data_IF_477507982622
#
_entry.id   IF_477507982622
#
_cell.length_a   1.000
_cell.length_b   1.000
_cell.length_c   1.000
_cell.angle_alpha   90.00
_cell.angle_beta   90.00
_cell.angle_gamma   90.00
#
_symmetry.space_group_name_H-M   'P 1'
#
loop_
_entity.id
_entity.type
_entity.pdbx_description
1 polymer ?
#
# COMPACT_ATOMS: atom_id res chain seq x y z
N UNK A 1 4.15 -10.98 5.04
CA UNK A 1 5.30 -9.76 4.55
C UNK A 1 4.52 -8.83 5.07
N UNK A 2 5.71 -7.84 5.27
CA UNK A 2 4.88 -6.29 5.77
C UNK A 2 5.54 -5.50 4.22
N UNK A 3 4.41 -4.52 4.12
CA UNK A 3 4.15 -4.16 2.66
C UNK A 3 4.38 -2.38 2.94
N UNK A 4 5.37 -1.81 2.10
CA UNK A 4 5.82 -0.72 1.80
C UNK A 4 4.67 0.47 1.60
N UNK A 5 4.94 1.36 1.59
CA UNK A 5 4.03 2.47 0.57
C UNK A 5 3.66 2.47 -0.53
N UNK A 6 5.03 2.16 -1.24
CA UNK A 6 5.14 2.37 -2.33
C UNK A 6 4.16 0.88 -3.57
N UNK A 7 4.20 -0.09 -2.35
CA UNK A 7 3.74 -1.44 -3.22
C UNK A 7 2.12 -1.30 -3.08
N UNK A 8 1.25 -0.02 -1.48
CA UNK A 8 0.20 0.09 -1.90
C UNK A 8 -0.11 1.22 -2.64
N UNK A 9 0.59 2.22 -2.97
CA UNK A 9 0.30 3.35 -4.10
C UNK A 9 0.36 2.63 -5.50
N UNK A 10 1.07 1.67 -5.93
CA UNK A 10 1.44 1.23 -7.02
C UNK A 10 0.03 0.05 -7.17
N UNK A 11 -0.58 -0.16 -6.33
CA UNK A 11 -1.63 -1.44 -5.54
C UNK A 11 -3.14 -0.49 -6.27
N UNK A 12 -3.10 0.81 -5.94
CA UNK A 12 -4.23 1.23 -6.21
C UNK A 12 -4.15 2.06 -7.38
N UNK A 13 -3.15 2.00 -8.84
CA UNK A 13 -3.27 2.09 -10.42
C UNK A 13 -3.87 0.88 -10.94
N UNK A 14 -5.29 1.03 -11.90
CA UNK A 14 -5.15 0.21 -13.06
C UNK A 14 -4.68 -0.95 -13.39
N UNK A 15 -3.28 -0.83 -13.67
CA UNK A 15 -2.20 -1.09 -14.41
C UNK A 15 -1.26 -2.69 -13.78
N UNK A 16 -1.98 -2.17 -12.53
CA UNK A 16 -0.94 -3.29 -11.65
C UNK A 16 -1.90 -4.10 -11.06
N UNK A 17 -2.73 -5.04 -11.63
CA UNK A 17 -3.46 -5.94 -10.87
C UNK A 17 -2.91 -7.31 -10.52
N UNK A 18 -1.85 -7.49 -10.94
CA UNK A 18 -1.23 -8.65 -10.40
C UNK A 18 -0.44 -8.62 -8.79
N UNK A 19 -0.40 -7.26 -8.36
CA UNK A 19 -0.25 -6.56 -7.17
C UNK A 19 -1.22 -6.34 -6.43
N UNK A 20 -2.75 -6.37 -7.23
CA UNK A 20 -3.85 -6.24 -6.13
C UNK A 20 -3.92 -8.25 -5.91
N UNK A 21 -3.68 -8.97 -7.09
CA UNK A 21 -4.21 -10.51 -6.32
C UNK A 21 -3.01 -10.80 -5.53
N UNK A 22 -2.17 -10.46 -5.41
CA UNK A 22 -0.98 -10.64 -4.85
C UNK A 22 -0.94 -10.51 -3.43
N UNK A 23 -1.78 -9.24 -2.96
CA UNK A 23 -2.09 -8.80 -1.54
C UNK A 23 -3.01 -9.83 -1.59
N UNK A 24 -4.19 -10.01 -2.29
CA UNK A 24 -5.41 -10.67 -1.59
C UNK A 24 -4.90 -11.90 -1.08
N UNK A 25 -3.99 -12.95 -1.93
CA UNK A 25 -3.44 -14.22 -2.18
C UNK A 25 -2.83 -14.23 -0.72
N UNK A 26 -2.04 -13.38 -0.27
CA UNK A 26 -0.97 -13.24 0.76
C UNK A 26 -1.28 -12.88 2.20
N UNK A 27 -2.54 -11.97 1.69
CA UNK A 27 -2.87 -10.64 3.24
C UNK A 27 -2.09 -10.74 4.08
N UNK A 28 -0.90 -9.64 3.68
CA UNK A 28 0.43 -9.20 4.25
C UNK A 28 -0.28 -8.24 5.03
N UNK A 29 0.68 -7.78 6.16
CA UNK A 29 0.36 -6.67 6.97
C UNK A 29 0.84 -5.63 6.51
N UNK A 30 0.25 -4.33 6.82
CA UNK A 30 0.86 -2.85 6.73
C UNK A 30 1.44 -2.03 8.04
N UNK A 31 2.05 -1.27 7.99
CA UNK A 31 2.66 -0.54 8.87
C UNK A 31 1.16 0.58 9.08
N UNK A 32 1.11 1.29 10.19
CA UNK A 32 0.36 2.24 10.18
C UNK A 32 1.24 3.73 10.15
N UNK A 33 2.41 4.20 9.97
CA UNK A 33 3.37 4.72 9.52
C UNK A 33 2.89 4.82 7.25
N UNK A 34 3.33 3.72 6.75
CA UNK A 34 2.82 3.57 5.78
C UNK A 34 1.42 3.98 4.78
N UNK A 35 0.14 4.21 6.05
CA UNK A 35 -0.63 4.20 6.16
C UNK A 35 -1.47 5.42 5.51
N UNK A 36 -0.12 6.26 6.88
CA UNK A 36 -0.34 7.82 6.60
C UNK A 36 -0.05 8.25 5.41
N UNK A 37 1.60 7.83 5.14
CA UNK A 37 2.45 8.31 3.82
C UNK A 37 1.68 8.09 2.64
N UNK A 38 0.51 6.66 2.22
CA UNK A 38 -0.17 6.37 0.81
C UNK A 38 -1.58 7.62 0.97
N UNK A 39 -2.01 8.14 2.17
CA UNK A 39 -3.34 8.48 2.05
C UNK A 39 -2.88 10.20 2.03
N UNK A 40 -1.58 10.36 1.88
CA UNK A 40 -0.67 11.89 1.95
C UNK A 40 -1.17 12.27 2.85
N UNK A 41 0.28 12.33 3.82
CA UNK A 41 0.75 12.99 4.63
C UNK A 41 0.50 14.60 4.68
N UNK A 42 -0.90 15.05 4.48
CA UNK A 42 -0.86 16.52 4.30
C UNK A 42 -0.82 17.44 5.68
N UNK A 43 -0.71 16.65 6.89
CA UNK A 43 -0.80 17.60 7.76
C UNK A 43 -0.17 17.36 9.01
N UNK A 44 1.28 16.90 9.44
CA UNK A 44 1.48 16.39 10.06
C UNK A 44 3.28 17.19 9.68
N UNK A 45 2.68 18.92 9.97
CA UNK A 45 3.67 19.81 10.24
C UNK A 45 3.13 21.32 9.78
#
# INVERSE_FOLDING_TARGET
>A
MLLDSNIIIYATQPEHDKIRKFIAENTPAVSSVSYVEVLGYHHLI
#
